data_IF_638605239920
#
_entry.id   IF_638605239920
#
_cell.length_a   1.000
_cell.length_b   1.000
_cell.length_c   1.000
_cell.angle_alpha   90.00
_cell.angle_beta   90.00
_cell.angle_gamma   90.00
#
_symmetry.space_group_name_H-M   'P 1'
#
loop_
_entity.id
_entity.type
_entity.pdbx_description
1 polymer ?
#
# COMPACT_ATOMS: atom_id res chain seq x y z
N UNK A 1 1.78 -8.60 -22.44
CA UNK A 1 1.41 -8.41 -21.81
C UNK A 1 1.47 -6.83 -20.98
N UNK A 2 0.54 -6.09 -21.10
CA UNK A 2 1.09 -4.90 -20.42
C UNK A 2 0.81 -5.23 -18.49
N UNK A 3 1.84 -5.09 -17.75
CA UNK A 3 1.69 -4.91 -16.34
C UNK A 3 1.41 -3.82 -16.04
N UNK A 4 0.00 -3.96 -16.09
CA UNK A 4 -1.17 -3.25 -15.13
C UNK A 4 -0.42 -2.63 -14.09
N UNK A 5 0.26 -3.20 -13.05
CA UNK A 5 1.45 -3.15 -11.80
C UNK A 5 2.49 -3.61 -11.41
N UNK A 6 3.25 -2.74 -10.90
CA UNK A 6 5.07 -3.39 -10.52
C UNK A 6 4.92 -3.96 -9.09
N UNK A 7 4.91 -5.06 -8.41
CA UNK A 7 4.80 -5.93 -7.24
C UNK A 7 6.00 -5.61 -6.60
N UNK A 8 6.72 -5.14 -5.27
CA UNK A 8 7.44 -4.93 -4.89
C UNK A 8 7.38 -5.50 -3.29
N UNK A 9 8.87 -4.96 -2.16
CA UNK A 9 8.60 -5.50 -1.15
C UNK A 9 8.79 -3.50 -0.40
N UNK A 10 8.40 -3.04 0.11
CA UNK A 10 8.51 -2.26 1.42
C UNK A 10 9.57 -2.34 2.37
N UNK A 11 10.38 -2.24 3.23
CA UNK A 11 11.19 -2.23 4.14
C UNK A 11 10.54 -0.66 4.95
N UNK A 12 9.72 -1.41 6.43
CA UNK A 12 9.34 -0.62 7.25
C UNK A 12 10.71 0.05 8.05
N UNK A 13 10.53 0.72 9.28
CA UNK A 13 11.66 0.83 10.29
C UNK A 13 12.22 0.01 11.05
N UNK A 14 11.61 -0.65 11.36
CA UNK A 14 11.83 -1.85 11.87
C UNK A 14 12.59 -3.26 11.27
N UNK A 15 12.91 -2.83 10.01
CA UNK A 15 12.89 -4.07 8.85
C UNK A 15 11.97 -5.15 8.51
N UNK A 16 10.70 -5.67 8.88
CA UNK A 16 9.53 -5.55 8.59
C UNK A 16 9.48 -5.21 7.12
N UNK A 17 9.10 -6.93 6.33
CA UNK A 17 9.07 -6.50 5.05
C UNK A 17 7.51 -6.78 4.69
N UNK A 18 6.44 -5.38 3.51
CA UNK A 18 5.68 -5.25 3.39
C UNK A 18 5.55 -5.81 1.95
N UNK A 19 4.61 -6.80 1.35
CA UNK A 19 4.19 -6.87 -0.23
C UNK A 19 3.23 -6.17 -0.54
N UNK A 20 3.93 -5.13 -1.75
CA UNK A 20 3.28 -4.18 -2.08
C UNK A 20 2.81 -4.05 -3.60
N UNK A 21 2.15 -3.54 -4.12
CA UNK A 21 1.76 -3.10 -5.61
C UNK A 21 1.68 -1.57 -6.00
N UNK A 22 2.19 -1.31 -6.99
CA UNK A 22 2.64 0.20 -7.56
C UNK A 22 2.06 0.19 -8.63
N UNK A 23 0.96 1.00 -9.26
CA UNK A 23 0.08 1.29 -9.94
C UNK A 23 0.77 2.48 -10.68
N UNK A 24 1.31 2.88 -11.73
CA UNK A 24 1.19 3.86 -12.10
C UNK A 24 0.70 4.26 -13.16
N UNK A 25 0.65 6.11 -13.16
CA UNK A 25 -0.40 6.83 -14.00
C UNK A 25 -0.43 6.10 -14.91
N UNK A 26 -1.46 6.07 -16.08
CA UNK A 26 -1.71 5.63 -17.58
C UNK A 26 -2.17 6.86 -18.64
N UNK A 27 -2.34 8.03 -17.67
CA UNK A 27 -2.95 9.35 -18.77
C UNK A 27 -2.40 10.71 -18.15
N UNK A 28 -2.27 11.32 -18.30
CA UNK A 28 -1.71 13.11 -17.48
C UNK A 28 -1.85 12.77 -15.62
N UNK A 29 -0.70 12.33 -15.45
CA UNK A 29 -0.26 12.83 -13.81
C UNK A 29 -0.62 13.67 -13.49
N UNK A 30 -1.60 13.07 -12.47
CA UNK A 30 -2.08 13.84 -11.11
C UNK A 30 -1.17 14.17 -10.25
N UNK A 31 -1.05 15.39 -9.59
CA UNK A 31 -0.31 16.13 -8.50
C UNK A 31 0.06 15.19 -7.88
N UNK A 32 -0.99 14.77 -6.97
CA UNK A 32 -0.51 13.75 -5.77
C UNK A 32 -0.86 12.48 -6.08
N UNK A 33 -0.17 11.31 -5.84
CA UNK A 33 -0.63 9.99 -5.81
C UNK A 33 -1.34 9.13 -4.93
N UNK A 34 -1.50 8.06 -5.03
CA UNK A 34 -3.12 7.28 -3.68
C UNK A 34 -2.13 6.80 -3.12
N UNK A 35 -2.41 6.91 -1.89
CA UNK A 35 -1.99 5.71 -0.87
C UNK A 35 -3.30 4.69 -0.37
N UNK A 36 -3.73 3.52 -1.00
CA UNK A 36 -4.90 2.51 -0.19
C UNK A 36 -4.36 1.77 0.94
N UNK A 37 -4.89 2.06 2.14
CA UNK A 37 -4.96 1.78 3.36
C UNK A 37 -5.57 0.18 3.73
N UNK A 38 -5.51 -0.69 3.38
CA UNK A 38 -6.47 -1.95 3.88
C UNK A 38 -7.16 -1.59 4.71
N UNK A 39 -8.42 -2.47 4.91
CA UNK A 39 -9.74 -3.08 5.93
C UNK A 39 -8.88 -4.53 6.58
N UNK A 40 -8.96 -4.89 7.82
CA UNK A 40 -8.61 -5.69 8.82
C UNK A 40 -8.30 -6.68 8.07
N UNK A 41 -7.48 -7.80 7.46
CA UNK A 41 -7.36 -9.16 6.99
C UNK A 41 -7.82 -8.89 5.58
N UNK A 42 -7.82 -7.62 5.17
CA UNK A 42 -8.16 -7.62 3.62
C UNK A 42 -6.35 -7.50 3.19
N UNK A 43 -6.58 -8.18 1.46
CA UNK A 43 -5.00 -7.64 0.99
C UNK A 43 -5.05 -6.76 -0.40
N UNK A 44 -4.22 -6.65 -0.27
CA UNK A 44 -3.79 -5.74 -1.60
C UNK A 44 -4.84 -5.90 -2.83
N UNK A 45 -4.77 -7.08 -3.16
CA UNK A 45 -5.36 -8.05 -4.39
C UNK A 45 -6.90 -7.64 -4.41
N UNK A 46 -7.70 -7.13 -2.83
CA UNK A 46 -8.82 -7.06 -3.17
C UNK A 46 -9.22 -5.59 -3.85
N UNK A 47 -8.20 -4.47 -4.04
CA UNK A 47 -8.21 -3.28 -4.48
C UNK A 47 -7.27 -3.24 -6.16
N UNK A 48 -7.60 -4.17 -6.31
CA UNK A 48 -6.64 -4.25 -7.92
C UNK A 48 -7.40 -3.60 -9.20
N UNK A 49 -8.99 -3.62 -8.86
CA UNK A 49 -9.53 -2.94 -9.87
C UNK A 49 -10.03 -1.76 -9.83
N UNK A 50 -9.91 -1.33 -8.20
CA UNK A 50 -9.85 0.05 -7.72
C UNK A 50 -8.66 1.25 -8.12
N UNK A 51 -7.21 -0.05 -8.17
CA UNK A 51 -6.06 0.86 -8.29
C UNK A 51 -5.97 0.87 -9.76
N UNK A 52 -6.51 -0.30 -10.31
CA UNK A 52 -6.36 0.17 -11.92
C UNK A 52 -7.07 1.07 -12.95
N UNK A 53 -8.39 0.96 -12.08
CA UNK A 53 -9.18 2.51 -12.35
C UNK A 53 -8.68 3.76 -12.29
N UNK A 54 -7.88 4.13 -10.47
CA UNK A 54 -7.03 5.48 -10.42
C UNK A 54 -6.06 5.48 -11.40
N UNK A 55 -5.59 4.24 -11.63
CA UNK A 55 -4.34 4.58 -12.59
C UNK A 55 -4.64 5.25 -13.79
N UNK A 56 -5.84 4.25 -14.69
CA UNK A 56 -6.57 5.12 -15.72
C UNK A 56 -6.54 6.72 -15.68
N UNK A 57 -6.99 7.19 -14.12
CA UNK A 57 -7.53 8.13 -14.25
C UNK A 57 -6.52 9.40 -14.04
N UNK A 58 -5.55 8.70 -13.77
CA UNK A 58 -4.76 9.53 -13.98
C UNK A 58 -3.03 9.75 -12.81
N UNK A 59 -3.52 8.90 -11.84
CA UNK A 59 -3.09 8.62 -10.46
C UNK A 59 -2.16 7.64 -9.91
N UNK A 60 -0.81 7.79 -9.95
CA UNK A 60 0.09 6.82 -9.11
C UNK A 60 -0.22 6.13 -8.05
N UNK A 61 -0.93 4.79 -8.07
CA UNK A 61 -1.35 4.22 -6.72
C UNK A 61 -0.65 3.42 -6.16
N UNK A 62 -0.24 3.46 -5.08
CA UNK A 62 0.07 1.82 -4.32
C UNK A 62 -1.06 1.31 -3.19
N UNK A 63 -1.09 0.00 -3.09
CA UNK A 63 -1.80 -0.76 -2.09
C UNK A 63 -0.66 -1.91 -1.54
N UNK A 64 -0.91 -2.04 -0.59
CA UNK A 64 -0.08 -3.15 0.25
C UNK A 64 -1.00 -4.19 1.47
N UNK A 65 0.01 -4.98 1.54
CA UNK A 65 -0.50 -5.81 2.82
C UNK A 65 -0.17 -5.22 3.69
N UNK A 66 -1.08 -5.11 4.98
CA UNK A 66 -0.63 -5.03 6.61
C UNK A 66 0.44 -5.90 6.88
N UNK A 67 1.12 -5.95 7.81
CA UNK A 67 2.01 -7.03 8.69
C UNK A 67 1.28 -8.05 9.17
N UNK A 68 1.76 -8.96 8.97
CA UNK A 68 0.14 -10.29 9.45
C UNK A 68 -0.66 -10.48 8.13
N UNK A 69 -0.34 -10.17 7.26
CA UNK A 69 -1.70 -9.94 6.26
C UNK A 69 -1.56 -10.50 5.01
N UNK A 70 -1.90 -11.45 4.23
CA UNK A 70 -1.26 -11.87 3.13
C UNK A 70 -0.04 -12.10 2.25
N UNK A 71 0.32 -11.74 1.82
CA UNK A 71 1.93 -12.17 1.58
C UNK A 71 2.56 -11.18 2.50
N UNK A 72 1.97 -10.04 3.33
CA UNK A 72 3.35 -9.79 4.56
C UNK A 72 3.17 -10.12 5.74
N UNK A 73 2.39 -11.45 5.48
CA UNK A 73 2.98 -12.58 6.59
C UNK A 73 3.87 -12.91 6.81
N UNK A 74 4.74 -12.68 7.49
CA UNK A 74 6.09 -14.12 7.89
C UNK A 74 5.80 -15.27 8.74
N UNK A 75 5.63 -15.99 8.44
CA UNK A 75 5.98 -17.53 9.49
C UNK A 75 4.61 -17.56 9.80
N UNK A 76 3.74 -19.06 10.48
CA UNK A 76 2.77 -18.85 11.22
C UNK A 76 1.70 -17.89 11.83
N UNK A 77 0.55 -17.87 11.41
CA UNK A 77 -0.05 -16.72 11.83
C UNK A 77 -0.15 -16.91 12.92
N UNK A 78 -0.53 -18.13 13.80
CA UNK A 78 -0.47 -18.37 15.84
C UNK A 78 0.76 -17.32 16.07
N UNK A 79 2.00 -17.18 15.57
CA UNK A 79 3.20 -16.60 16.24
C UNK A 79 3.24 -14.96 15.75
N UNK A 80 2.22 -14.24 14.65
CA UNK A 80 2.44 -12.66 13.88
C UNK A 80 1.95 -12.45 15.68
N UNK A 81 2.85 -11.13 15.99
CA UNK A 81 2.40 -10.12 16.60
C UNK A 81 2.47 -9.06 16.39
N UNK A 82 1.80 -8.79 15.08
CA UNK A 82 0.70 -8.03 13.93
C UNK A 82 0.17 -7.22 15.01
N UNK A 83 0.13 -5.99 15.44
CA UNK A 83 -1.21 -5.20 16.03
C UNK A 83 -1.53 -3.93 15.11
N UNK A 84 -3.23 -3.54 15.17
CA UNK A 84 -3.36 -2.49 14.56
C UNK A 84 -2.17 -1.15 14.81
N UNK A 85 -1.63 -0.92 15.83
CA UNK A 85 -0.45 -0.04 16.67
C UNK A 85 0.78 -0.13 15.92
N UNK A 86 1.18 -1.27 15.64
CA UNK A 86 2.43 -1.16 14.21
C UNK A 86 1.76 -0.67 12.86
N UNK A 87 0.51 -1.24 12.46
CA UNK A 87 -0.10 -0.60 11.21
C UNK A 87 0.60 1.34 11.38
N UNK A 88 -0.18 1.21 11.56
CA UNK A 88 -0.23 3.10 12.20
C UNK A 88 1.02 3.83 12.20
N UNK A 89 2.30 3.25 13.44
CA UNK A 89 3.20 3.95 13.75
C UNK A 89 4.76 3.68 12.48
N UNK A 90 4.40 2.07 12.08
CA UNK A 90 5.31 1.62 11.45
C UNK A 90 4.87 1.50 9.94
N UNK A 91 3.61 0.24 9.66
CA UNK A 91 3.17 0.38 8.15
C UNK A 91 2.81 1.49 7.20
N UNK A 92 2.15 2.38 7.64
CA UNK A 92 1.29 3.36 6.76
C UNK A 92 2.55 4.43 6.69
N UNK A 93 3.46 4.99 7.85
CA UNK A 93 4.66 5.54 7.37
C UNK A 93 5.36 4.88 6.21
N UNK A 94 5.82 3.87 6.50
CA UNK A 94 6.79 3.64 5.43
C UNK A 94 6.19 3.09 3.87
N UNK A 95 4.96 2.99 3.77
CA UNK A 95 4.24 3.07 2.56
C UNK A 95 4.09 4.60 2.01
N UNK A 96 3.97 5.41 2.73
CA UNK A 96 3.45 6.71 2.88
C UNK A 96 5.17 7.20 1.96
N UNK A 97 6.17 7.01 2.63
CA UNK A 97 7.53 7.35 2.45
C UNK A 97 8.20 6.54 0.87
N UNK A 98 7.78 5.47 0.88
CA UNK A 98 8.18 4.71 -0.57
C UNK A 98 7.32 5.57 -1.71
N UNK A 99 6.05 5.33 -1.09
CA UNK A 99 5.29 6.18 -2.35
C UNK A 99 5.82 7.71 -2.90
N UNK A 100 6.12 8.32 -2.05
CA UNK A 100 6.45 10.02 -2.07
C UNK A 100 7.76 9.34 -2.53
N UNK A 101 9.18 8.56 -1.87
CA UNK A 101 10.33 8.91 -2.71
C UNK A 101 10.09 7.98 -4.31
N UNK A 102 9.26 6.92 -4.65
CA UNK A 102 9.17 6.58 -6.05
C UNK A 102 8.39 7.52 -6.84
N UNK A 103 7.42 8.60 -6.46
CA UNK A 103 6.64 9.30 -7.28
C UNK A 103 7.23 11.18 -7.19
N UNK A 104 8.17 10.84 -7.02
CA UNK A 104 8.96 12.33 -6.46
C UNK A 104 8.00 13.38 -5.76
N UNK A 105 6.80 13.13 -5.27
CA UNK A 105 5.46 13.76 -4.89
C UNK A 105 6.13 14.54 -3.26
N UNK A 106 5.20 15.54 -3.51
CA UNK A 106 5.74 15.84 -1.87
C UNK A 106 4.76 15.90 -0.60
N UNK A 107 3.17 15.32 -1.26
CA UNK A 107 2.26 14.60 -0.13
C UNK A 107 1.64 13.39 -1.51
N UNK A 108 0.63 13.00 -0.35
CA UNK A 108 0.13 11.88 -0.84
C UNK A 108 -1.56 11.90 -0.08
N UNK A 109 -2.45 11.57 -1.20
CA UNK A 109 -3.96 11.32 -0.68
C UNK A 109 -4.23 10.24 -0.20
N UNK A 110 -4.69 9.79 0.89
CA UNK A 110 -4.97 8.61 1.47
C UNK A 110 -5.94 8.06 1.20
N UNK A 111 -6.55 7.06 1.03
CA UNK A 111 -7.91 6.08 0.86
C UNK A 111 -7.64 4.91 1.99
N UNK A 112 -8.26 5.39 3.50
CA UNK A 112 -8.23 3.92 4.14
C UNK A 112 -10.12 3.54 3.99
N UNK A 113 -9.36 2.23 4.19
CA UNK A 113 -11.04 1.34 4.38
C UNK A 113 -11.15 1.09 5.69
N UNK A 114 -12.75 1.45 6.19
CA UNK A 114 -12.09 0.44 7.93
C UNK A 114 -11.33 0.79 8.47
N UNK A 115 -10.72 -0.34 9.65
CA UNK A 115 -9.29 -0.15 10.29
C UNK A 115 -8.33 0.52 9.45
N UNK A 116 -7.96 0.74 8.10
CA UNK A 116 -6.76 1.33 7.40
C UNK A 116 -7.57 3.08 7.46
N UNK A 117 -8.49 3.00 7.52
CA UNK A 117 -9.10 4.51 7.83
C UNK A 117 -9.60 5.21 9.24
N UNK A 118 -9.39 4.20 10.22
CA UNK A 118 -9.25 4.58 11.87
C UNK A 118 -8.04 4.89 12.11
N UNK A 119 -6.83 4.53 11.42
CA UNK A 119 -5.74 4.73 11.30
C UNK A 119 -5.06 6.14 10.97
#
# INVERSE_FOLDING_TARGET
MDKTFESFWITCKDGYQLAAQFYPAQEKKAEYPILICPATGITKNFYHSFATWLSQQGYDVLSFDFRGIGESLHGALKQSTASITDWGILDIPAAIDTLLIKTKANQVILIGHSAGGQL
#
